data_IF_481368771837
#
_entry.id   IF_481368771837
#
_cell.length_a   1.000
_cell.length_b   1.000
_cell.length_c   1.000
_cell.angle_alpha   90.00
_cell.angle_beta   90.00
_cell.angle_gamma   90.00
#
_symmetry.space_group_name_H-M   'P 1'
#
loop_
_entity.id
_entity.type
_entity.pdbx_description
1 polymer ?
#
# COMPACT_ATOMS: atom_id res chain seq x y z
N UNK A 1 -9.67 14.40 8.76
CA UNK A 1 -9.71 15.62 9.12
C UNK A 1 -8.87 15.95 10.29
N UNK A 2 -7.59 16.93 10.65
CA UNK A 2 -6.83 17.61 11.59
C UNK A 2 -5.86 16.13 11.66
N UNK A 3 -5.26 15.23 11.03
CA UNK A 3 -3.59 14.60 10.75
C UNK A 3 -3.18 15.06 9.74
N UNK A 4 -3.99 15.19 8.64
CA UNK A 4 -3.18 15.53 7.09
C UNK A 4 -3.78 16.82 6.83
N UNK A 5 -2.56 18.21 6.27
CA UNK A 5 -2.37 19.29 6.40
C UNK A 5 -2.93 19.23 4.90
N UNK A 6 -2.07 18.11 3.89
CA UNK A 6 -2.94 18.13 2.42
C UNK A 6 -4.64 17.51 2.06
N UNK A 7 -5.17 18.12 0.99
CA UNK A 7 -6.43 17.60 0.53
C UNK A 7 -6.91 17.21 -0.96
N UNK A 8 -7.56 16.65 -1.13
CA UNK A 8 -8.08 16.55 -2.80
C UNK A 8 -9.55 16.14 -2.82
N UNK A 9 -9.89 16.79 -4.22
CA UNK A 9 -11.27 15.95 -3.98
C UNK A 9 -11.05 15.36 -5.46
N UNK A 10 -11.73 13.79 -4.95
CA UNK A 10 -11.52 13.17 -6.02
C UNK A 10 -13.00 13.64 -7.14
N UNK A 11 -12.95 13.62 -8.40
CA UNK A 11 -13.51 14.23 -9.49
C UNK A 11 -13.94 12.92 -10.99
N UNK A 12 -15.24 13.01 -11.31
CA UNK A 12 -15.17 12.11 -12.65
C UNK A 12 -14.01 12.17 -14.00
N UNK A 13 -13.47 11.54 -14.12
CA UNK A 13 -12.59 12.12 -14.96
C UNK A 13 -13.11 10.90 -16.17
N UNK A 14 -13.40 11.29 -17.78
CA UNK A 14 -13.48 10.02 -18.68
C UNK A 14 -12.26 9.29 -19.02
N UNK A 15 -12.25 8.72 -19.33
CA UNK A 15 -11.18 7.65 -19.65
C UNK A 15 -10.31 7.32 -18.39
N UNK A 16 -10.43 8.02 -17.06
CA UNK A 16 -9.32 7.28 -16.09
C UNK A 16 -10.04 6.84 -15.20
N UNK A 17 -10.22 8.11 -14.18
CA UNK A 17 -11.86 7.01 -13.32
C UNK A 17 -12.69 7.82 -13.05
N UNK A 18 -14.32 7.28 -13.84
CA UNK A 18 -15.78 7.92 -13.90
C UNK A 18 -16.08 7.55 -12.67
N UNK A 19 -16.12 6.86 -11.67
CA UNK A 19 -16.87 6.54 -10.66
C UNK A 19 -15.68 6.54 -9.08
N UNK A 20 -15.04 7.34 -9.16
CA UNK A 20 -13.67 7.49 -8.35
C UNK A 20 -14.34 7.78 -6.44
N UNK A 21 -13.41 6.73 -6.39
CA UNK A 21 -13.72 6.63 -4.46
C UNK A 21 -13.97 8.21 -4.14
N UNK A 22 -14.84 8.73 -2.95
CA UNK A 22 -15.14 9.78 -2.36
C UNK A 22 -15.08 10.76 -3.06
N UNK A 23 -15.89 10.14 -4.65
CA UNK A 23 -16.85 11.40 -5.93
C UNK A 23 -17.29 12.63 -4.99
N UNK A 24 -16.47 13.67 -4.96
CA UNK A 24 -16.93 15.28 -4.88
C UNK A 24 -16.47 15.26 -3.65
N UNK A 25 -16.39 14.15 -2.56
CA UNK A 25 -15.57 14.44 -0.86
C UNK A 25 -14.27 15.00 -0.67
N UNK A 26 -14.27 15.79 0.24
CA UNK A 26 -12.93 16.26 0.64
C UNK A 26 -11.94 15.41 1.18
N UNK A 27 -10.66 14.63 0.35
CA UNK A 27 -10.00 13.58 1.20
C UNK A 27 -8.92 14.46 1.39
N UNK A 28 -8.33 13.73 2.99
CA UNK A 28 -7.39 13.99 3.16
C UNK A 28 -6.01 13.20 3.48
N UNK A 29 -4.87 13.49 3.24
CA UNK A 29 -3.87 12.37 3.30
C UNK A 29 -2.35 13.26 2.87
N UNK A 30 -1.36 11.84 2.75
CA UNK A 30 -0.27 12.25 2.84
C UNK A 30 -0.16 12.68 0.91
N UNK A 31 0.82 13.78 0.60
CA UNK A 31 1.11 14.95 -0.74
C UNK A 31 2.48 13.56 -1.15
N UNK A 32 2.25 13.37 -1.53
CA UNK A 32 3.78 12.42 -2.01
C UNK A 32 4.65 12.83 -3.71
N UNK A 33 3.78 13.64 -4.25
CA UNK A 33 4.44 14.81 -5.33
C UNK A 33 5.92 14.96 -5.31
N UNK A 34 6.36 15.25 -4.32
CA UNK A 34 7.50 15.96 -3.55
C UNK A 34 8.44 14.98 -2.78
N UNK A 35 7.94 13.77 -3.12
CA UNK A 35 8.73 12.68 -2.40
C UNK A 35 9.77 11.96 -3.33
N UNK A 36 10.84 12.15 -2.54
CA UNK A 36 12.70 11.99 -3.00
C UNK A 36 12.11 10.29 -3.41
N UNK A 37 11.88 10.09 -4.71
CA UNK A 37 11.58 8.72 -5.27
C UNK A 37 13.49 7.88 -5.31
N UNK A 38 14.41 8.73 -5.28
CA UNK A 38 15.76 8.13 -4.92
C UNK A 38 16.01 7.31 -3.92
N UNK A 39 15.38 7.59 -2.58
CA UNK A 39 15.21 6.64 -1.91
C UNK A 39 14.62 5.54 -1.77
N UNK A 40 13.77 5.62 -2.46
CA UNK A 40 12.90 4.00 -2.98
C UNK A 40 13.70 3.39 -3.76
N UNK A 41 14.66 3.71 -4.82
CA UNK A 41 15.35 3.01 -5.62
C UNK A 41 16.60 2.61 -4.91
N UNK A 42 17.09 3.38 -3.81
CA UNK A 42 18.36 3.05 -2.79
C UNK A 42 17.99 1.69 -1.80
N UNK A 43 16.80 1.86 -1.41
CA UNK A 43 16.27 0.99 -0.45
C UNK A 43 16.46 -0.60 -0.98
N UNK A 44 16.07 -0.57 -2.18
CA UNK A 44 15.14 -1.10 -3.06
C UNK A 44 14.93 -2.85 -2.69
N UNK A 45 13.03 -1.93 -1.64
CA UNK A 45 12.29 -2.09 -1.28
C UNK A 45 10.85 -1.25 -1.12
N UNK A 46 9.75 -2.22 -1.19
CA UNK A 46 8.56 -1.47 -1.03
C UNK A 46 8.53 -0.26 0.10
N UNK A 47 8.08 0.73 0.03
CA UNK A 47 7.80 1.32 1.43
C UNK A 47 6.61 1.03 1.96
N UNK A 48 6.33 0.14 3.06
CA UNK A 48 5.48 0.03 3.91
C UNK A 48 4.93 0.44 4.64
N UNK A 49 5.63 1.99 5.15
CA UNK A 49 5.14 2.84 6.19
C UNK A 49 3.95 3.17 5.81
N UNK A 50 4.01 3.88 4.14
CA UNK A 50 2.28 4.35 3.77
C UNK A 50 1.24 3.62 4.08
N UNK A 51 1.43 2.21 4.04
CA UNK A 51 0.02 1.44 4.72
C UNK A 51 0.07 1.54 6.05
N UNK A 52 1.03 1.07 6.63
CA UNK A 52 0.75 0.96 8.04
C UNK A 52 0.40 2.45 8.84
N UNK A 53 1.10 3.63 8.39
CA UNK A 53 0.81 5.09 8.91
C UNK A 53 -0.68 5.01 8.36
N UNK A 54 -1.26 4.99 7.36
CA UNK A 54 -2.62 5.33 7.27
C UNK A 54 -3.56 4.16 7.65
N UNK A 55 -3.63 3.03 8.01
CA UNK A 55 -3.64 2.13 8.51
C UNK A 55 -3.89 2.74 10.30
N UNK A 56 -3.00 3.04 10.95
CA UNK A 56 -3.06 3.53 12.17
C UNK A 56 -3.92 5.31 12.34
N UNK A 57 -3.61 5.76 10.98
CA UNK A 57 -4.98 7.18 11.08
C UNK A 57 -6.29 7.33 10.83
N UNK A 58 -6.84 5.58 10.42
CA UNK A 58 -7.81 5.77 9.65
C UNK A 58 -8.53 5.27 11.23
N UNK A 59 -9.43 5.73 11.30
CA UNK A 59 -10.27 6.29 12.79
C UNK A 59 -11.00 4.38 12.74
N UNK A 60 -11.98 4.36 11.66
CA UNK A 60 -12.48 2.95 11.41
C UNK A 60 -11.70 1.87 11.15
N UNK A 61 -10.94 0.78 12.18
CA UNK A 61 -9.75 -0.24 11.69
C UNK A 61 -10.61 -1.45 10.90
N UNK A 62 -11.99 -1.52 11.66
CA UNK A 62 -12.74 -2.50 10.78
C UNK A 62 -12.96 -2.45 9.18
N UNK A 63 -12.96 -1.42 8.81
CA UNK A 63 -13.73 -1.20 7.29
C UNK A 63 -12.35 -0.61 6.56
N UNK A 64 -10.95 -0.64 6.97
CA UNK A 64 -9.91 -0.15 6.36
C UNK A 64 -9.67 -1.14 5.13
N UNK A 65 -9.43 -2.66 5.11
CA UNK A 65 -9.20 -3.54 4.18
C UNK A 65 -10.71 -3.90 3.86
N UNK A 66 -11.96 -3.21 4.03
CA UNK A 66 -12.92 -3.76 3.64
C UNK A 66 -13.68 -3.78 2.30
N UNK A 67 -13.56 -4.62 1.09
CA UNK A 67 -13.96 -4.28 -0.16
C UNK A 67 -14.99 -4.39 -0.34
N UNK A 68 -15.76 -4.26 0.61
CA UNK A 68 -17.91 -4.46 0.03
C UNK A 68 -17.80 -2.86 0.06
N UNK A 69 -16.76 -1.79 0.43
CA UNK A 69 -17.25 -0.65 0.84
C UNK A 69 -17.71 0.11 -0.53
N UNK A 70 -16.75 -0.34 -1.31
CA UNK A 70 -16.99 -0.20 -2.88
C UNK A 70 -16.23 -0.81 -4.26
N UNK A 71 -16.86 -0.82 -5.56
CA UNK A 71 -16.17 -1.65 -6.54
C UNK A 71 -14.69 -1.10 -6.57
N UNK A 72 -14.39 0.05 -6.49
CA UNK A 72 -12.73 0.60 -6.50
C UNK A 72 -11.96 -0.19 -5.60
N UNK A 73 -12.36 -0.87 -4.31
CA UNK A 73 -11.61 -1.04 -3.28
C UNK A 73 -11.54 -2.31 -3.76
N UNK A 74 -10.07 -2.57 -4.05
CA UNK A 74 -9.44 -4.27 -4.17
C UNK A 74 -9.27 -5.04 -3.54
N UNK A 75 -9.52 -6.37 -3.15
CA UNK A 75 -9.03 -7.11 -2.20
C UNK A 75 -7.28 -7.37 -2.04
N UNK A 76 -6.98 -6.87 -0.57
CA UNK A 76 -5.32 -6.53 -0.17
C UNK A 76 -4.74 -7.88 -0.30
N UNK A 77 -4.94 -9.03 0.01
CA UNK A 77 -4.83 -10.48 0.19
C UNK A 77 -4.04 -10.72 -1.58
N UNK A 78 -5.23 -11.03 -2.59
CA UNK A 78 -4.98 -10.98 -3.87
C UNK A 78 -3.81 -10.08 -4.19
N UNK A 79 -4.24 -8.94 -4.02
CA UNK A 79 -2.67 -7.61 -4.21
C UNK A 79 -1.48 -7.87 -3.64
N UNK A 80 -1.04 -8.48 -2.50
CA UNK A 80 -0.07 -8.93 -1.53
C UNK A 80 0.01 -10.43 -1.87
N UNK A 81 -0.70 -11.12 -2.38
CA UNK A 81 -0.20 -12.33 -2.65
C UNK A 81 0.09 -13.30 -1.31
N UNK A 82 -0.79 -12.80 -0.83
CA UNK A 82 -0.81 -13.21 0.66
C UNK A 82 -2.01 -12.71 1.57
N UNK A 83 -2.11 -13.57 2.79
CA UNK A 83 -3.45 -13.22 3.98
C UNK A 83 -2.61 -12.54 4.98
N UNK A 84 -1.20 -12.58 5.19
CA UNK A 84 -0.06 -12.38 6.32
C UNK A 84 0.23 -11.16 6.39
N UNK A 85 0.06 -10.44 4.96
CA UNK A 85 0.51 -8.73 4.97
C UNK A 85 -0.34 -7.89 5.85
N UNK A 86 -1.86 -8.01 5.72
CA UNK A 86 -2.98 -7.88 5.85
C UNK A 86 -3.35 -7.85 7.74
N UNK A 87 -3.08 -8.93 7.81
CA UNK A 87 -3.07 -9.56 9.53
C UNK A 87 -2.37 -8.98 10.27
N UNK A 88 -0.74 -9.36 9.73
CA UNK A 88 0.33 -8.13 10.86
C UNK A 88 0.14 -7.03 10.54
N UNK A 89 -0.24 -5.96 10.01
CA UNK A 89 -0.70 -4.76 9.88
C UNK A 89 -1.79 -4.62 11.02
N UNK A 90 -3.12 -5.28 10.80
CA UNK A 90 -3.49 -5.27 11.93
C UNK A 90 -3.47 -5.80 13.59
N UNK A 91 -2.13 -6.62 13.22
CA UNK A 91 -1.75 -7.20 14.74
C UNK A 91 -0.70 -6.10 15.23
N UNK A 92 -0.84 -5.43 14.06
CA UNK A 92 0.67 -4.19 14.79
C UNK A 92 1.71 -4.06 14.67
N UNK A 93 2.20 -4.98 13.86
CA UNK A 93 3.87 -5.96 13.63
C UNK A 93 4.77 -4.76 13.38
N UNK A 94 5.67 -4.37 13.42
CA UNK A 94 7.07 -3.88 13.13
C UNK A 94 7.02 -4.08 11.50
N UNK A 95 7.76 -2.91 10.88
CA UNK A 95 8.04 -3.04 9.42
C UNK A 95 9.23 -4.40 8.98
N UNK A 96 9.84 -4.40 10.08
CA UNK A 96 11.04 -5.47 10.60
C UNK A 96 10.43 -6.85 10.38
N UNK A 97 9.58 -6.62 11.14
CA UNK A 97 8.55 -8.46 11.76
C UNK A 97 8.42 -8.76 10.03
N UNK A 98 7.66 -7.98 9.28
CA UNK A 98 6.71 -7.98 8.29
C UNK A 98 7.76 -8.58 7.04
N UNK A 99 9.12 -7.88 7.14
CA UNK A 99 9.86 -8.04 6.26
C UNK A 99 10.79 -9.46 6.82
N UNK A 100 10.78 -9.48 7.54
CA UNK A 100 11.31 -10.93 8.09
C UNK A 100 10.39 -12.46 7.51
N UNK A 101 9.40 -12.01 8.18
CA UNK A 101 8.02 -13.36 6.75
C UNK A 101 8.30 -13.65 5.83
N UNK A 102 8.59 -12.01 5.17
CA UNK A 102 9.33 -12.79 3.56
C UNK A 102 10.19 -12.98 2.92
N UNK A 103 11.24 -12.78 4.00
CA UNK A 103 12.94 -13.08 3.74
C UNK A 103 12.94 -14.69 3.11
N UNK A 104 12.35 -15.48 4.13
CA UNK A 104 12.51 -16.54 3.72
C UNK A 104 11.90 -16.82 1.94
N UNK A 105 10.87 -16.32 1.20
CA UNK A 105 10.44 -16.92 -0.02
C UNK A 105 11.04 -15.90 -0.75
N UNK A 106 11.71 -14.77 -0.51
CA UNK A 106 12.67 -13.35 -1.44
C UNK A 106 13.99 -14.50 -1.62
N UNK A 107 14.43 -15.22 -0.55
CA UNK A 107 15.89 -15.94 -0.23
C UNK A 107 15.42 -16.67 -1.40
N UNK A 108 14.78 -17.91 -1.30
CA UNK A 108 14.18 -19.03 -2.90
C UNK A 108 14.14 -18.18 -4.15
N UNK A 109 13.32 -17.55 -4.25
CA UNK A 109 13.18 -16.70 -5.50
C UNK A 109 14.17 -16.29 -6.10
N UNK A 110 15.25 -15.61 -4.86
CA UNK A 110 16.57 -14.95 -5.49
C UNK A 110 17.51 -16.42 -6.22
N UNK A 111 17.19 -17.24 -5.45
CA UNK A 111 17.83 -18.61 -6.08
C UNK A 111 17.67 -19.14 -7.41
N UNK A 112 15.98 -18.85 -7.70
CA UNK A 112 15.19 -19.72 -8.82
C UNK A 112 15.61 -18.55 -9.76
N UNK A 113 15.78 -17.51 -9.73
CA UNK A 113 15.40 -15.86 -10.85
C UNK A 113 17.13 -16.28 -11.59
N UNK A 114 18.48 -17.16 -10.64
CA UNK A 114 19.51 -17.30 -11.44
C UNK A 114 19.68 -17.87 -12.83
N UNK A 115 18.75 -18.56 -13.11
CA UNK A 115 18.82 -19.76 -14.46
C UNK A 115 18.37 -18.98 -15.00
N UNK A 116 17.69 -17.58 -15.08
CA UNK A 116 16.97 -16.71 -16.23
C UNK A 116 17.41 -15.67 -16.73
N UNK A 117 18.47 -15.42 -15.88
CA UNK A 117 18.85 -13.27 -15.63
C UNK A 117 19.71 -13.66 -16.85
N UNK A 118 19.30 -12.48 -18.28
CA UNK A 118 19.84 -12.09 -18.89
C UNK A 118 20.94 -10.81 -19.04
N UNK A 119 20.93 -10.17 -17.40
CA UNK A 119 21.15 -8.83 -17.27
C UNK A 119 22.38 -9.46 -16.15
N UNK A 120 22.87 -8.66 -15.21
CA UNK A 120 23.81 -8.80 -14.64
C UNK A 120 23.38 -7.40 -13.62
#
# INVERSE_FOLDING_TARGET
KGIYSFSFTPVSIPGMSETPLHMNEVCYGLDLRNYDTKRLRESNKLNLKWMMELYKAYPDKQNFFNKSLSKEINDIDKLAGTRDFKEQIIAGKTEEEIRKSWEPGLTNYKQNRKKYLLYK
#
